data_IF_807967631825
#
_entry.id   IF_807967631825
#
_cell.length_a   1.000
_cell.length_b   1.000
_cell.length_c   1.000
_cell.angle_alpha   90.00
_cell.angle_beta   90.00
_cell.angle_gamma   90.00
#
_symmetry.space_group_name_H-M   'P 1'
#
loop_
_entity.id
_entity.type
_entity.pdbx_description
1 polymer ?
#
# COMPACT_ATOMS: atom_id res chain seq x y z
N UNK A 1 16.98 -2.05 1.28
CA UNK A 1 18.30 -0.98 1.89
C UNK A 1 18.30 -0.93 3.62
N UNK A 2 19.46 -1.19 4.13
CA UNK A 2 19.55 -0.63 5.42
C UNK A 2 20.41 1.02 5.24
N UNK A 3 19.94 1.97 6.38
CA UNK A 3 20.60 3.73 5.78
C UNK A 3 22.13 2.78 6.20
N UNK A 4 23.11 3.73 5.63
CA UNK A 4 24.19 3.91 6.26
C UNK A 4 24.46 4.93 7.14
N UNK A 5 23.58 5.84 7.43
CA UNK A 5 23.62 6.74 8.92
C UNK A 5 22.19 7.11 9.47
N UNK A 6 22.33 7.36 10.69
CA UNK A 6 21.07 7.56 11.47
C UNK A 6 20.11 6.17 11.03
N UNK A 7 18.93 6.49 12.12
CA UNK A 7 18.04 5.28 12.44
C UNK A 7 16.68 5.95 11.66
N UNK A 8 16.04 4.56 11.00
CA UNK A 8 14.53 4.47 10.67
C UNK A 8 13.64 3.70 12.05
N UNK A 9 12.45 4.19 12.28
CA UNK A 9 11.81 3.66 13.63
C UNK A 9 10.45 3.53 12.79
N UNK A 10 9.97 2.42 13.24
CA UNK A 10 8.44 1.80 12.64
C UNK A 10 7.76 1.28 13.73
N UNK A 11 6.74 2.08 14.30
CA UNK A 11 5.88 1.64 15.39
C UNK A 11 7.18 1.84 16.56
N UNK A 12 7.60 2.17 16.69
CA UNK A 12 8.58 2.38 17.80
C UNK A 12 9.92 1.30 17.57
N UNK A 13 9.42 0.20 16.87
CA UNK A 13 11.38 -0.53 16.17
C UNK A 13 12.09 0.09 15.17
N UNK A 14 13.61 0.20 15.71
CA UNK A 14 14.42 0.89 15.37
C UNK A 14 14.86 -0.52 13.84
N UNK A 15 14.81 -0.38 12.45
CA UNK A 15 14.56 -1.53 11.71
C UNK A 15 15.81 -1.88 11.29
N UNK A 16 17.07 -0.99 11.94
CA UNK A 16 18.58 -1.05 11.26
C UNK A 16 19.05 -2.25 12.15
N UNK A 17 18.29 -2.42 13.07
CA UNK A 17 18.96 -3.51 14.38
C UNK A 17 18.14 -4.75 14.09
N UNK A 18 17.83 -5.18 13.37
CA UNK A 18 16.75 -5.92 12.88
C UNK A 18 17.56 -6.89 11.82
N UNK A 19 17.60 -8.37 12.42
CA UNK A 19 18.21 -8.83 11.00
C UNK A 19 17.11 -9.12 9.87
N UNK A 20 18.08 -9.67 8.67
CA UNK A 20 17.12 -9.19 7.30
C UNK A 20 15.81 -9.89 7.60
N UNK A 21 15.74 -11.47 8.18
CA UNK A 21 14.56 -12.09 8.09
C UNK A 21 13.64 -11.41 8.97
N UNK A 22 14.07 -10.91 10.04
CA UNK A 22 13.53 -10.10 11.57
C UNK A 22 12.39 -8.75 10.26
N UNK A 23 13.20 -8.36 10.03
CA UNK A 23 12.85 -7.24 9.15
C UNK A 23 11.89 -7.32 8.17
N UNK A 24 12.30 -8.30 7.10
CA UNK A 24 11.09 -8.94 6.36
C UNK A 24 9.90 -8.95 6.44
N UNK A 25 9.97 -9.86 8.07
CA UNK A 25 8.39 -10.30 8.80
C UNK A 25 8.14 -8.87 8.91
N UNK A 26 8.54 -8.31 9.27
CA UNK A 26 7.94 -6.96 10.75
C UNK A 26 7.32 -6.29 9.55
N UNK A 27 8.18 -5.68 7.95
CA UNK A 27 7.82 -5.36 6.81
C UNK A 27 6.12 -5.55 6.50
N UNK A 28 6.22 -6.91 6.61
CA UNK A 28 5.25 -7.52 5.99
C UNK A 28 4.19 -7.74 6.66
N UNK A 29 4.03 -7.47 8.54
CA UNK A 29 3.62 -7.94 9.43
C UNK A 29 2.76 -6.13 9.54
N UNK A 30 3.56 -5.41 9.46
CA UNK A 30 3.11 -3.56 9.68
C UNK A 30 2.89 -2.83 8.82
N UNK A 31 3.22 -3.52 7.03
CA UNK A 31 3.65 -2.25 6.00
C UNK A 31 2.46 -3.06 4.77
N UNK A 32 1.76 -2.12 4.04
CA UNK A 32 0.94 -2.20 3.44
C UNK A 32 1.90 -1.65 1.84
N UNK A 33 2.25 -2.13 0.67
CA UNK A 33 2.96 -1.47 -0.89
C UNK A 33 2.26 -1.42 -1.85
N UNK A 34 2.11 -0.18 -2.09
CA UNK A 34 1.25 -0.01 -3.59
C UNK A 34 2.27 0.66 -4.42
N UNK A 35 2.94 -0.04 -5.39
CA UNK A 35 4.03 0.13 -6.20
C UNK A 35 3.54 0.95 -7.33
N UNK A 36 4.19 1.61 -8.61
CA UNK A 36 3.66 2.41 -10.02
C UNK A 36 3.22 1.36 -10.79
N UNK A 37 4.46 0.14 -10.88
CA UNK A 37 3.91 -0.47 -11.68
C UNK A 37 2.71 -2.00 -11.13
N UNK A 38 2.12 -1.57 -10.02
CA UNK A 38 1.29 -2.48 -9.15
C UNK A 38 1.38 -3.99 -8.84
N UNK A 39 2.61 -4.69 -9.90
CA UNK A 39 3.01 -5.93 -9.68
C UNK A 39 2.51 -6.94 -9.14
N UNK A 40 1.32 -6.69 -9.57
CA UNK A 40 0.30 -8.05 -9.50
C UNK A 40 0.77 -8.98 -10.23
N UNK A 41 0.66 -10.31 -9.66
CA UNK A 41 1.23 -11.92 -10.16
C UNK A 41 -0.05 -11.98 -11.22
N UNK A 42 0.27 -12.10 -12.83
CA UNK A 42 -0.46 -12.51 -13.42
C UNK A 42 -1.20 -13.38 -13.65
N UNK A 43 -0.91 -14.89 -13.50
CA UNK A 43 -0.96 -16.20 -13.15
C UNK A 43 -1.72 -16.58 -12.19
N UNK A 44 -2.19 -15.16 -10.67
CA UNK A 44 -3.01 -15.32 -9.85
C UNK A 44 -4.59 -15.07 -10.26
N UNK A 45 -5.28 -15.29 -9.63
CA UNK A 45 -6.65 -14.39 -9.83
C UNK A 45 -7.23 -13.25 -9.03
N UNK A 46 -7.67 -12.12 -8.94
CA UNK A 46 -7.78 -10.92 -8.38
C UNK A 46 -7.95 -11.30 -7.30
N UNK A 47 -8.53 -11.97 -6.39
CA UNK A 47 -8.81 -12.41 -5.03
C UNK A 47 -7.28 -12.96 -4.27
N UNK A 48 -6.78 -13.90 -5.19
CA UNK A 48 -5.45 -14.37 -4.92
C UNK A 48 -4.52 -13.58 -4.62
N UNK A 49 -4.44 -12.89 -5.60
CA UNK A 49 -3.48 -11.43 -5.43
C UNK A 49 -3.64 -10.55 -4.41
N UNK A 50 -4.92 -10.42 -3.80
CA UNK A 50 -5.28 -9.76 -2.74
C UNK A 50 -5.10 -10.53 -1.33
N UNK A 51 -5.02 -11.73 -1.17
CA UNK A 51 -4.91 -12.59 -0.40
C UNK A 51 -3.55 -12.59 0.07
N UNK A 52 -2.86 -13.29 -0.91
CA UNK A 52 -1.07 -12.84 -1.15
C UNK A 52 -0.71 -12.74 0.63
N UNK A 53 -0.70 -11.08 1.44
CA UNK A 53 0.02 -11.07 2.15
C UNK A 53 -0.25 -11.38 3.33
N UNK A 54 -1.88 -12.25 3.36
CA UNK A 54 -1.78 -13.06 4.82
C UNK A 54 -1.15 -14.30 4.57
N UNK A 55 -1.25 -14.75 3.45
CA UNK A 55 -0.25 -16.22 3.16
C UNK A 55 1.37 -16.21 3.99
N UNK A 56 1.85 -15.03 4.13
CA UNK A 56 3.30 -14.30 4.27
C UNK A 56 3.41 -13.97 5.75
N UNK A 57 2.35 -13.09 6.29
CA UNK A 57 1.97 -12.66 7.63
C UNK A 57 0.35 -13.59 8.33
N UNK A 58 1.28 -14.08 9.01
CA UNK A 58 -0.21 -14.74 10.22
C UNK A 58 -0.97 -13.51 11.40
N UNK A 59 -0.03 -12.43 11.47
CA UNK A 59 -0.87 -11.17 11.90
C UNK A 59 -1.71 -11.08 11.31
N UNK A 60 -1.72 -10.37 9.81
CA UNK A 60 -2.42 -9.79 8.58
C UNK A 60 -3.53 -11.05 8.62
N UNK A 61 -3.66 -12.40 8.77
CA UNK A 61 -4.37 -13.43 8.30
C UNK A 61 -5.55 -13.54 9.69
N UNK A 62 -4.84 -13.42 10.76
CA UNK A 62 -5.80 -13.67 11.98
C UNK A 62 -6.32 -12.26 11.93
N UNK A 63 -6.02 -10.95 12.04
CA UNK A 63 -6.57 -9.78 11.51
C UNK A 63 -7.90 -9.67 10.39
N UNK A 64 -7.73 -10.28 9.42
CA UNK A 64 -8.53 -10.69 8.45
C UNK A 64 -9.52 -11.59 8.85
N UNK A 65 -9.55 -12.95 8.96
CA UNK A 65 -10.40 -13.60 9.89
C UNK A 65 -11.16 -12.80 11.35
N UNK A 66 -10.72 -12.20 11.89
CA UNK A 66 -11.41 -11.84 12.82
C UNK A 66 -12.41 -10.85 12.31
N UNK A 67 -11.62 -9.94 11.86
CA UNK A 67 -13.17 -9.37 11.67
C UNK A 67 -14.26 -9.26 10.12
N UNK A 68 -13.98 -10.52 9.38
CA UNK A 68 -14.30 -10.74 7.93
C UNK A 68 -14.46 -12.19 8.46
N UNK A 69 -14.52 -13.29 9.13
CA UNK A 69 -14.65 -14.61 8.95
C UNK A 69 -13.70 -15.60 8.69
N UNK A 70 -13.13 -14.70 7.63
CA UNK A 70 -11.99 -15.49 6.74
C UNK A 70 -11.39 -14.35 6.13
N UNK A 71 -10.10 -15.14 5.48
CA UNK A 71 -8.76 -14.17 4.62
C UNK A 71 -9.88 -14.10 3.23
N UNK A 72 -10.49 -14.44 2.60
CA UNK A 72 -11.41 -14.21 1.57
C UNK A 72 -12.40 -13.96 1.09
N UNK A 73 -13.59 -13.64 2.47
CA UNK A 73 -14.18 -12.80 2.30
C UNK A 73 -14.08 -11.34 2.68
N UNK A 74 -12.50 -11.46 3.52
CA UNK A 74 -12.15 -10.07 3.65
C UNK A 74 -11.42 -9.65 2.28
N UNK A 75 -10.73 -9.80 1.68
CA UNK A 75 -10.49 -9.67 0.49
C UNK A 75 -11.17 -9.72 -0.63
N UNK A 76 -12.42 -9.97 -1.21
CA UNK A 76 -14.05 -10.00 -1.38
C UNK A 76 -14.33 -8.72 -0.90
N UNK A 77 -14.55 -8.47 0.49
CA UNK A 77 -15.13 -7.17 0.61
C UNK A 77 -14.47 -5.90 0.78
N UNK A 78 -13.22 -5.69 0.66
CA UNK A 78 -12.16 -4.50 0.44
C UNK A 78 -12.19 -4.49 -1.19
N UNK A 79 -12.28 -5.27 -2.27
CA UNK A 79 -12.52 -5.47 -3.53
C UNK A 79 -13.29 -4.89 -4.03
N UNK A 80 -14.34 -4.67 -3.04
CA UNK A 80 -15.94 -4.55 -3.14
C UNK A 80 -16.16 -2.95 -2.49
N UNK A 81 -15.65 -2.47 -1.70
CA UNK A 81 -15.27 -1.36 -1.52
C UNK A 81 -14.52 -0.33 -2.40
N UNK A 82 -13.56 -1.07 -3.12
CA UNK A 82 -12.49 -0.59 -3.86
C UNK A 82 -13.00 0.06 -5.48
N UNK A 83 -14.76 -0.44 -5.48
CA UNK A 83 -15.39 -0.61 -6.66
C UNK A 83 -15.05 -1.29 -7.37
N UNK A 84 -14.79 -2.86 -7.06
CA UNK A 84 -14.55 -3.50 -8.42
C UNK A 84 -15.50 -4.68 -7.86
N UNK A 85 -16.17 -5.52 -9.29
CA UNK A 85 -17.54 -5.82 -9.23
C UNK A 85 -17.44 -7.49 -8.91
N UNK A 86 -17.89 -8.28 -8.12
CA UNK A 86 -17.65 -9.64 -8.08
C UNK A 86 -16.94 -10.51 -9.02
N UNK A 87 -17.89 -10.02 -9.94
CA UNK A 87 -17.66 -10.80 -11.50
C UNK A 87 -16.20 -10.81 -11.97
N UNK A 88 -15.41 -9.89 -11.10
CA UNK A 88 -13.68 -9.73 -11.11
C UNK A 88 -13.08 -10.61 -10.69
N UNK A 89 -13.75 -10.82 -9.44
CA UNK A 89 -13.10 -11.54 -8.15
C UNK A 89 -11.99 -12.63 -8.63
N UNK A 90 -12.30 -13.72 -9.70
CA UNK A 90 -11.43 -14.60 -9.88
C UNK A 90 -10.93 -14.37 -11.19
N UNK A 91 -10.85 -13.37 -12.06
CA UNK A 91 -10.22 -13.35 -13.39
C UNK A 91 -9.10 -13.15 -12.72
N UNK A 92 -8.03 -13.88 -14.03
CA UNK A 92 -6.54 -13.29 -13.80
C UNK A 92 -6.41 -11.36 -14.15
N UNK A 93 -5.57 -11.02 -13.32
CA UNK A 93 -5.19 -9.66 -12.78
C UNK A 93 -4.40 -9.07 -14.03
N UNK A 94 -4.08 -9.81 -15.32
CA UNK A 94 -3.35 -9.29 -15.95
C UNK A 94 -4.12 -8.99 -17.38
N UNK A 95 -5.76 -9.47 -16.91
CA UNK A 95 -7.10 -9.10 -17.86
C UNK A 95 -7.50 -7.74 -17.84
N UNK A 96 -7.49 -7.70 -16.45
CA UNK A 96 -8.05 -6.28 -15.88
C UNK A 96 -7.36 -4.75 -16.80
N UNK A 97 -8.35 -3.70 -16.16
CA UNK A 97 -7.82 -2.54 -16.65
C UNK A 97 -6.20 -1.68 -16.30
N UNK A 98 -5.94 -0.84 -16.27
CA UNK A 98 -4.86 -0.22 -15.10
C UNK A 98 -5.21 0.43 -14.25
N UNK A 99 -6.38 0.90 -13.74
CA UNK A 99 -7.59 1.58 -13.02
C UNK A 99 -8.22 0.39 -11.90
N UNK A 100 -8.42 -0.38 -12.80
CA UNK A 100 -8.97 -1.97 -11.95
C UNK A 100 -7.74 -2.38 -11.27
N UNK A 101 -6.42 -2.66 -12.16
CA UNK A 101 -5.07 -3.15 -11.34
C UNK A 101 -4.74 -2.14 -10.50
N UNK A 102 -4.79 -1.55 -10.52
CA UNK A 102 -4.18 -0.27 -9.14
C UNK A 102 -5.51 -0.80 -7.69
N UNK A 103 -6.56 -0.93 -8.53
CA UNK A 103 -7.83 -0.95 -6.95
C UNK A 103 -6.91 -2.00 -6.66
N UNK A 104 -6.55 -3.25 -7.26
CA UNK A 104 -6.37 -4.49 -6.71
C UNK A 104 -4.88 -4.55 -5.87
N UNK A 105 -3.90 -3.56 -5.99
CA UNK A 105 -3.08 -3.37 -5.88
C UNK A 105 -3.27 -2.61 -4.31
N UNK A 106 -4.13 -1.32 -4.09
CA UNK A 106 -4.50 -1.08 -3.13
C UNK A 106 -5.03 -1.89 -2.37
N UNK A 107 -6.15 -2.95 -2.63
CA UNK A 107 -6.77 -4.08 -1.78
C UNK A 107 -5.54 -4.61 -1.02
N UNK A 108 -4.78 -5.22 -1.68
CA UNK A 108 -3.53 -6.22 -1.55
C UNK A 108 -2.60 -5.18 -0.38
N UNK A 109 -2.59 -4.26 -0.47
CA UNK A 109 -1.45 -3.49 0.21
C UNK A 109 -2.32 -3.30 1.61
N UNK A 110 -3.45 -3.25 1.68
CA UNK A 110 -5.01 -3.09 2.95
C UNK A 110 -5.10 -4.12 3.69
N UNK A 111 -5.02 -5.42 2.79
CA UNK A 111 -5.53 -6.42 3.61
C UNK A 111 -4.75 -6.67 5.10
N UNK A 112 -5.93 -7.08 5.83
CA UNK A 112 -5.35 -7.59 7.32
C UNK A 112 -4.72 -6.11 8.14
N UNK A 113 -5.54 -5.40 7.71
CA UNK A 113 -5.09 -3.89 8.52
C UNK A 113 -3.33 -3.31 9.11
N UNK A 114 -2.64 -3.11 7.98
CA UNK A 114 -1.17 -3.01 8.26
C UNK A 114 -1.45 -1.38 8.90
N UNK A 115 -0.36 -1.29 9.63
CA UNK A 115 -0.66 0.06 10.45
C UNK A 115 -0.06 1.04 9.34
N UNK A 116 0.82 0.98 8.65
CA UNK A 116 1.34 1.74 7.39
C UNK A 116 1.09 1.40 5.61
N UNK A 117 0.73 2.03 5.01
CA UNK A 117 0.51 2.07 3.65
C UNK A 117 1.10 3.07 3.39
N UNK A 118 2.24 2.24 2.11
CA UNK A 118 3.23 3.11 1.29
C UNK A 118 2.71 3.19 -0.11
N UNK A 119 2.74 4.50 -0.60
CA UNK A 119 1.86 4.37 -2.03
C UNK A 119 3.18 5.10 -3.00
N UNK A 120 3.67 4.53 -4.12
CA UNK A 120 4.88 4.89 -4.93
C UNK A 120 4.16 5.15 -5.80
N UNK A 121 3.83 6.05 -6.34
CA UNK A 121 3.52 7.19 -7.51
C UNK A 121 1.93 6.07 -8.10
N UNK A 122 1.50 5.56 -7.39
CA UNK A 122 0.28 4.71 -7.52
C UNK A 122 -1.12 5.46 -8.53
N UNK A 123 -0.87 6.46 -8.68
CA UNK A 123 -1.81 7.04 -9.67
C UNK A 123 -1.33 7.54 -11.38
N UNK A 124 -0.12 7.16 -11.84
CA UNK A 124 0.68 8.19 -13.10
C UNK A 124 0.05 7.51 -13.63
N UNK A 125 -0.70 6.62 -14.25
CA UNK A 125 -1.38 6.08 -15.13
C UNK A 125 -2.70 6.73 -15.55
N UNK A 126 -3.63 7.22 -14.64
CA UNK A 126 -5.14 8.02 -14.18
C UNK A 126 -4.66 9.50 -14.58
N UNK A 127 -6.19 9.25 -15.51
CA UNK A 127 -6.79 10.75 -15.45
C UNK A 127 -6.90 11.66 -13.88
N UNK A 128 -7.50 12.63 -14.39
CA UNK A 128 -7.14 13.63 -13.41
C UNK A 128 -8.93 13.12 -12.48
N UNK A 129 -9.62 12.87 -12.90
CA UNK A 129 -11.08 12.66 -12.41
C UNK A 129 -10.75 11.32 -11.81
N UNK A 130 -10.32 10.35 -12.21
CA UNK A 130 -10.19 8.98 -12.00
C UNK A 130 -9.14 9.05 -10.63
N UNK A 131 -7.94 9.65 -10.98
CA UNK A 131 -6.88 9.79 -9.63
C UNK A 131 -7.59 10.28 -8.26
N UNK A 132 -8.27 11.42 -8.53
CA UNK A 132 -9.05 12.38 -7.32
C UNK A 132 -10.06 11.26 -6.75
N UNK A 133 -10.93 10.30 -7.36
CA UNK A 133 -11.90 8.96 -6.65
C UNK A 133 -11.41 8.32 -6.32
N UNK A 134 -10.32 7.41 -7.01
CA UNK A 134 -9.07 6.39 -6.45
C UNK A 134 -9.04 7.17 -4.76
N UNK A 135 -7.91 8.12 -4.57
CA UNK A 135 -7.70 8.61 -3.85
C UNK A 135 -8.12 8.99 -2.73
N UNK A 136 -9.59 9.27 -2.74
CA UNK A 136 -11.04 9.21 -1.81
C UNK A 136 -11.20 7.47 -1.35
N UNK A 137 -11.22 6.72 -2.04
CA UNK A 137 -11.53 5.28 -1.76
C UNK A 137 -10.22 4.84 -1.15
N UNK A 138 -8.73 5.22 -1.62
CA UNK A 138 -7.93 4.94 -0.47
C UNK A 138 -7.80 5.41 0.70
N UNK A 139 -7.98 6.64 1.09
CA UNK A 139 -8.08 7.08 2.37
C UNK A 139 -9.50 7.04 3.15
N UNK A 140 -10.61 6.40 2.91
CA UNK A 140 -11.32 5.67 3.54
C UNK A 140 -10.98 4.65 3.67
N UNK A 141 -10.62 3.50 3.20
CA UNK A 141 -10.23 2.32 3.41
C UNK A 141 -9.48 2.94 4.73
N UNK A 142 -7.88 3.58 4.04
CA UNK A 142 -7.01 3.64 5.63
C UNK A 142 -7.38 4.08 6.74
N UNK A 143 -8.75 4.90 6.67
CA UNK A 143 -9.32 5.81 7.78
C UNK A 143 -10.07 4.05 8.34
N UNK A 144 -10.63 3.44 7.85
CA UNK A 144 -11.35 2.26 8.26
C UNK A 144 -10.34 1.37 8.57
N UNK A 145 -9.20 1.27 8.28
CA UNK A 145 -8.45 0.18 8.78
C UNK A 145 -7.15 0.84 10.03
N UNK A 146 -7.53 1.96 9.86
CA UNK A 146 -6.70 3.02 11.30
C UNK A 146 -5.34 3.14 10.64
N UNK A 147 -4.37 2.67 9.64
CA UNK A 147 -3.74 3.04 8.89
C UNK A 147 -2.91 4.25 8.18
N UNK A 148 -1.77 4.54 8.61
CA UNK A 148 -1.54 5.67 7.95
C UNK A 148 -0.81 5.79 6.74
N UNK A 149 -1.23 6.47 5.82
CA UNK A 149 -0.56 6.57 4.43
C UNK A 149 0.17 7.51 4.25
N UNK A 150 1.36 6.97 3.79
CA UNK A 150 2.33 7.73 3.15
C UNK A 150 3.12 7.27 1.04
N UNK A 151 2.35 8.22 0.82
CA UNK A 151 2.13 8.49 -0.95
C UNK A 151 3.41 9.52 -1.41
N UNK A 152 4.24 9.18 -2.48
CA UNK A 152 4.93 9.59 -3.01
C UNK A 152 3.89 10.13 -4.53
N UNK A 153 4.65 11.07 -4.81
CA UNK A 153 4.57 11.78 -5.90
C UNK A 153 5.26 12.75 -6.62
N UNK A 154 5.15 12.95 -7.99
CA UNK A 154 5.71 14.51 -8.33
C UNK A 154 4.87 15.17 -8.86
N UNK A 155 3.04 14.78 -8.82
CA UNK A 155 2.12 15.40 -8.99
C UNK A 155 1.92 16.71 -7.66
N UNK A 156 2.53 17.89 -7.42
CA UNK A 156 2.01 19.03 -6.79
C UNK A 156 0.60 18.70 -6.08
N UNK A 157 -0.08 19.02 -7.37
CA UNK A 157 -1.91 18.96 -7.39
C UNK A 157 -2.47 17.91 -6.11
N UNK A 158 -1.65 17.38 -6.35
CA UNK A 158 -2.48 16.31 -5.24
C UNK A 158 -2.11 16.65 -3.43
N UNK A 159 -1.19 17.18 -3.58
CA UNK A 159 -0.98 17.86 -1.95
C UNK A 159 -1.89 18.38 -1.21
N UNK A 160 -3.15 19.63 -1.35
CA UNK A 160 -4.37 19.85 -0.82
C UNK A 160 -5.00 18.87 -0.27
N UNK A 161 -4.88 17.18 -1.20
CA UNK A 161 -5.44 16.38 -0.24
C UNK A 161 -5.02 15.18 0.91
N UNK A 162 -4.18 15.79 1.14
CA UNK A 162 -3.56 14.91 2.20
C UNK A 162 -3.40 16.14 3.24
N UNK A 163 -3.23 15.76 4.42
CA UNK A 163 -3.07 15.91 6.05
C UNK A 163 -1.79 16.94 5.99
N UNK A 164 -0.58 16.13 5.23
CA UNK A 164 1.02 16.75 5.41
C UNK A 164 1.26 16.86 4.32
N UNK A 165 2.07 17.66 3.25
CA UNK A 165 2.58 17.35 1.69
C UNK A 165 4.44 17.69 2.59
N UNK A 166 5.28 17.05 1.92
CA UNK A 166 6.66 17.84 2.05
C UNK A 166 7.54 17.28 1.23
N UNK A 167 8.85 18.46 0.47
CA UNK A 167 9.20 18.45 -0.32
C UNK A 167 10.16 17.31 -0.32
N UNK A 168 10.73 16.06 -1.07
CA UNK A 168 12.08 15.81 -1.39
C UNK A 168 13.28 16.22 -0.98
N UNK A 169 13.17 17.40 -1.87
CA UNK A 169 14.02 18.53 -2.57
C UNK A 169 14.51 19.11 -0.98
N UNK A 170 13.89 19.45 -0.48
CA UNK A 170 13.98 20.43 0.93
C UNK A 170 14.44 19.26 2.34
N UNK A 171 13.53 18.39 1.87
CA UNK A 171 14.60 16.72 3.51
C UNK A 171 15.93 16.34 2.51
N UNK A 172 16.06 16.31 1.90
CA UNK A 172 17.44 15.67 1.33
C UNK A 172 18.19 16.96 1.15
N UNK A 173 19.24 16.67 2.36
CA UNK A 173 20.45 17.89 2.71
C UNK A 173 21.37 16.96 2.19
N UNK A 174 21.79 15.72 1.90
CA UNK A 174 22.66 15.15 1.72
C UNK A 174 23.67 15.30 0.29
N UNK A 175 22.82 16.46 -0.92
CA UNK A 175 23.35 16.85 -1.89
C UNK A 175 23.59 18.62 -1.43
N UNK A 176 23.47 18.99 -0.35
CA UNK A 176 23.81 20.58 0.03
C UNK A 176 25.05 20.37 0.36
N UNK A 177 26.05 21.20 -0.73
CA UNK A 177 27.36 21.31 -0.30
C UNK A 177 27.46 22.28 1.23
N UNK A 178 28.09 22.26 2.32
CA UNK A 178 28.60 23.21 3.09
C UNK A 178 28.60 24.14 2.67
N UNK A 179 27.70 25.27 2.89
CA UNK A 179 27.65 26.39 2.37
C UNK A 179 29.07 27.55 3.85
N UNK A 180 30.40 27.48 3.39
CA UNK A 180 31.18 28.13 4.17
C UNK A 180 30.90 29.31 4.26
#
# INVERSE_FOLDING_TARGET
>A
HKAQRGSVRLLGQELGTLSAGARDRFRVDHSGYIFQQFNLLPFLSVRENVSLPCRFSRLRSKRACQRHGSVSHAATQLLEHLGLAASLHERRADTLSIGQQQRVAAARALIGQPELVIADEPTSALDADSREAFLQLLFAECRAAGSSLLFVSHDQSLAPLFDRSLSLAELNRATRAAEI
#
